data_IF_975791746283
#
_entry.id   IF_975791746283
#
_cell.length_a   1.000
_cell.length_b   1.000
_cell.length_c   1.000
_cell.angle_alpha   90.00
_cell.angle_beta   90.00
_cell.angle_gamma   90.00
#
_symmetry.space_group_name_H-M   'P 1'
#
loop_
_entity.id
_entity.type
_entity.pdbx_description
1 polymer ?
#
# COMPACT_ATOMS: atom_id res chain seq x y z
N UNK A 1 25.18 -4.95 18.57
CA UNK A 1 25.10 -3.69 19.25
C UNK A 1 24.53 -2.66 18.44
N UNK A 2 23.64 -2.40 18.83
CA UNK A 2 22.33 -1.53 18.29
C UNK A 2 22.32 -0.24 17.93
N UNK A 3 21.56 0.28 16.53
CA UNK A 3 21.36 0.98 16.02
C UNK A 3 20.59 1.91 17.21
N UNK A 4 20.70 3.20 17.54
CA UNK A 4 19.75 4.46 18.59
C UNK A 4 19.66 5.50 17.88
N UNK A 5 18.48 5.98 18.09
CA UNK A 5 17.81 7.24 17.56
C UNK A 5 18.40 8.18 18.94
N UNK A 6 18.60 9.38 18.16
CA UNK A 6 19.15 10.53 19.16
C UNK A 6 18.46 11.75 19.19
N UNK A 7 18.65 12.53 20.01
CA UNK A 7 18.36 14.19 19.86
C UNK A 7 17.54 14.89 18.60
N UNK A 8 18.57 14.24 17.48
CA UNK A 8 18.17 15.34 16.57
C UNK A 8 16.45 15.05 15.37
N UNK A 9 16.10 14.08 16.23
CA UNK A 9 14.94 12.84 15.71
C UNK A 9 13.74 13.68 16.04
N UNK A 10 13.84 14.43 17.44
CA UNK A 10 12.81 15.09 18.34
C UNK A 10 12.28 15.86 17.44
N UNK A 11 11.00 16.00 17.41
CA UNK A 11 9.87 16.60 17.04
C UNK A 11 10.24 16.56 15.32
N UNK A 12 10.83 16.20 14.96
CA UNK A 12 10.95 15.84 13.20
C UNK A 12 10.10 14.36 12.71
N UNK A 13 10.39 13.52 13.05
CA UNK A 13 10.23 11.84 13.09
C UNK A 13 9.85 11.66 11.47
N UNK A 14 11.08 11.66 10.98
CA UNK A 14 11.15 11.78 8.93
C UNK A 14 10.65 10.51 8.74
N UNK A 15 10.34 9.68 9.64
CA UNK A 15 10.18 8.17 9.38
C UNK A 15 10.43 7.24 7.75
N UNK A 16 11.68 8.29 7.06
CA UNK A 16 12.63 7.26 5.84
C UNK A 16 13.20 6.15 6.06
N UNK A 17 13.82 6.23 7.82
CA UNK A 17 14.61 5.08 8.28
C UNK A 17 13.61 3.83 8.58
N UNK A 18 12.70 3.85 9.12
CA UNK A 18 11.34 3.02 8.60
C UNK A 18 11.35 1.88 7.44
N UNK A 19 11.54 2.55 6.65
CA UNK A 19 11.38 1.74 5.26
C UNK A 19 12.20 1.02 4.62
N UNK A 20 13.46 1.26 5.29
CA UNK A 20 15.02 0.33 4.97
C UNK A 20 15.28 -0.79 6.05
N UNK A 21 14.31 -0.66 7.13
CA UNK A 21 14.56 -1.95 8.69
C UNK A 21 14.60 -2.99 7.95
N UNK A 22 15.55 -4.05 7.81
CA UNK A 22 14.70 -5.49 7.30
C UNK A 22 14.48 -6.18 8.22
N UNK A 23 13.92 -5.45 9.19
CA UNK A 23 13.19 -6.37 10.44
C UNK A 23 12.18 -5.32 11.67
N UNK A 24 12.03 -4.36 10.84
CA UNK A 24 10.42 -3.65 11.20
C UNK A 24 11.08 -3.17 12.51
N UNK A 25 12.26 -3.22 13.60
CA UNK A 25 12.23 -2.84 14.63
C UNK A 25 12.45 -1.52 15.23
N UNK A 26 11.88 -0.05 13.95
CA UNK A 26 11.71 0.66 14.25
C UNK A 26 10.15 1.36 14.77
N UNK A 27 10.26 1.77 15.79
CA UNK A 27 8.76 1.96 16.66
C UNK A 27 8.37 3.30 16.81
N UNK A 28 7.43 3.72 17.27
CA UNK A 28 6.82 5.09 18.30
C UNK A 28 5.22 4.95 18.37
N UNK A 29 5.15 5.33 19.46
CA UNK A 29 3.73 5.33 19.98
C UNK A 29 3.03 6.70 20.41
N UNK A 30 1.56 6.32 20.37
CA UNK A 30 0.95 8.06 20.70
C UNK A 30 1.37 8.71 21.53
N UNK A 31 1.85 10.23 21.20
CA UNK A 31 1.94 10.70 22.43
C UNK A 31 3.36 11.31 22.93
N UNK A 32 4.32 10.06 21.90
CA UNK A 32 6.01 10.17 21.60
C UNK A 32 6.31 11.14 20.83
N UNK A 33 7.75 11.97 20.73
CA UNK A 33 8.10 13.18 20.09
C UNK A 33 8.97 12.68 19.23
N UNK A 34 9.78 11.47 19.29
CA UNK A 34 10.82 10.45 18.44
C UNK A 34 10.38 9.42 18.02
N UNK A 35 11.23 8.51 17.15
CA UNK A 35 10.98 7.18 16.80
C UNK A 35 12.33 6.43 17.67
N UNK A 36 12.03 5.11 17.98
CA UNK A 36 12.93 4.71 18.99
C UNK A 36 13.30 3.10 18.00
N UNK A 37 14.36 2.50 18.42
CA UNK A 37 14.99 1.29 18.08
C UNK A 37 14.98 0.24 18.93
N UNK A 38 14.55 -0.86 18.79
CA UNK A 38 14.30 -2.11 20.17
C UNK A 38 16.02 -2.80 19.57
N UNK A 39 16.73 -2.43 20.63
CA UNK A 39 18.22 -3.12 20.56
C UNK A 39 18.58 -4.74 20.76
N UNK A 40 17.02 -5.45 20.92
CA UNK A 40 17.00 -7.06 21.27
C UNK A 40 16.34 -7.97 19.64
N UNK A 41 16.38 -6.35 18.88
CA UNK A 41 15.57 -7.27 17.24
C UNK A 41 16.85 -6.40 16.26
N UNK A 42 17.02 -5.41 16.54
CA UNK A 42 18.33 -4.29 15.74
C UNK A 42 19.43 -5.63 15.28
N UNK A 43 19.35 -6.14 14.00
CA UNK A 43 20.79 -6.89 13.43
C UNK A 43 21.93 -5.93 13.06
N UNK A 44 22.44 -4.85 13.37
CA UNK A 44 23.53 -3.95 13.30
C UNK A 44 23.47 -3.48 11.54
N UNK A 45 22.58 -3.78 10.75
CA UNK A 45 22.31 -3.50 9.33
C UNK A 45 23.21 -2.30 8.83
N UNK A 46 23.35 -1.01 9.45
CA UNK A 46 23.80 -0.08 9.11
C UNK A 46 22.81 0.22 7.98
N UNK A 47 21.41 0.23 7.62
CA UNK A 47 20.49 0.77 6.87
C UNK A 47 19.90 2.14 6.45
N UNK A 48 19.60 1.76 8.33
CA UNK A 48 18.94 3.42 8.58
C UNK A 48 19.39 4.56 8.77
N UNK A 49 20.93 4.30 9.18
CA UNK A 49 22.06 5.48 9.00
C UNK A 49 22.10 6.66 8.38
N UNK A 50 22.62 6.23 7.24
CA UNK A 50 22.56 7.45 5.72
C UNK A 50 21.38 7.56 5.30
N UNK A 51 19.99 7.44 5.33
CA UNK A 51 18.86 7.76 4.87
C UNK A 51 18.18 8.66 6.03
N UNK A 52 18.66 8.76 7.14
CA UNK A 52 17.88 9.66 8.05
C UNK A 52 18.85 11.27 7.66
N UNK A 53 17.46 11.97 7.47
CA UNK A 53 18.25 13.42 6.91
C UNK A 53 18.54 14.69 7.77
N UNK A 54 18.69 14.11 8.96
CA UNK A 54 18.71 15.10 9.97
C UNK A 54 20.11 14.47 11.08
N UNK A 55 20.77 13.30 10.43
CA UNK A 55 21.46 12.42 11.27
C UNK A 55 21.22 12.09 12.52
N UNK A 56 20.23 11.48 12.86
CA UNK A 56 20.10 10.96 14.15
C UNK A 56 20.50 10.13 14.58
N UNK A 57 20.93 8.92 13.73
CA UNK A 57 20.99 7.29 13.88
C UNK A 57 22.78 7.42 13.96
N UNK A 58 22.92 6.31 15.13
CA UNK A 58 24.09 6.15 15.13
C UNK A 58 24.19 4.66 15.51
N UNK A 59 25.21 3.92 16.08
CA UNK A 59 25.42 2.91 16.60
C UNK A 59 26.09 3.30 17.99
N UNK A 60 25.55 2.08 18.66
CA UNK A 60 25.72 2.41 20.41
C UNK A 60 27.10 3.11 20.84
N UNK A 61 27.82 2.41 20.10
CA UNK A 61 29.06 2.96 20.18
C UNK A 61 29.93 4.57 19.88
N UNK A 62 29.22 4.24 19.20
CA UNK A 62 29.32 6.07 18.29
C UNK A 62 28.55 7.14 18.57
N UNK A 63 27.70 6.74 19.69
CA UNK A 63 26.59 7.76 19.86
C UNK A 63 27.77 8.90 20.51
N UNK A 64 27.59 10.48 20.47
CA UNK A 64 27.80 11.36 21.35
C UNK A 64 27.45 11.01 22.27
N UNK A 65 28.29 11.55 23.66
CA UNK A 65 28.27 11.49 24.65
C UNK A 65 27.76 12.52 25.40
N UNK A 66 26.90 13.46 24.61
CA UNK A 66 25.51 14.13 25.09
C UNK A 66 24.29 13.88 24.99
N UNK A 67 24.42 12.96 23.85
CA UNK A 67 23.13 12.14 23.75
C UNK A 67 23.41 10.26 24.21
N UNK A 68 24.50 9.69 25.06
CA UNK A 68 24.32 8.48 25.73
C UNK A 68 23.42 8.56 26.87
N UNK A 69 22.29 8.96 26.85
CA UNK A 69 21.12 9.16 27.39
C UNK A 69 20.19 8.04 26.62
N UNK A 70 20.31 8.24 25.32
CA UNK A 70 19.56 7.58 24.26
C UNK A 70 19.28 6.41 24.16
N UNK A 71 20.59 5.81 24.26
CA UNK A 71 20.23 4.33 24.09
C UNK A 71 19.44 4.05 25.34
N UNK A 72 19.48 4.09 26.40
CA UNK A 72 18.98 4.02 27.80
C UNK A 72 17.00 3.97 26.88
N UNK A 73 16.89 5.25 26.71
CA UNK A 73 15.27 5.79 26.00
C UNK A 73 15.18 4.80 25.41
N UNK A 74 15.92 4.15 24.28
CA UNK A 74 15.34 3.68 23.05
C UNK A 74 15.09 2.33 23.41
N UNK A 75 15.83 1.62 24.25
CA UNK A 75 15.64 0.32 25.32
C UNK A 75 14.14 0.32 26.16
N UNK A 76 14.02 1.72 27.19
CA UNK A 76 13.23 1.50 28.11
C UNK A 76 11.35 1.31 27.38
N UNK A 77 11.92 2.09 25.97
CA UNK A 77 10.51 2.22 25.24
C UNK A 77 9.81 0.86 25.17
N UNK A 78 10.74 -0.12 24.76
CA UNK A 78 10.43 -1.65 24.84
C UNK A 78 10.22 -2.22 25.86
N UNK A 79 10.94 -2.13 27.40
CA UNK A 79 10.66 -2.57 28.57
C UNK A 79 9.06 -2.24 28.78
N UNK A 80 8.62 -1.32 28.35
CA UNK A 80 6.75 -0.71 28.66
C UNK A 80 6.22 -1.07 27.60
N UNK A 81 6.77 -1.08 25.92
CA UNK A 81 5.98 -1.83 24.82
C UNK A 81 5.46 -3.51 25.05
N UNK A 82 3.76 -3.86 25.09
CA UNK A 82 4.05 -5.48 24.80
C UNK A 82 3.85 -5.57 23.84
N UNK A 83 5.20 -6.43 23.66
CA UNK A 83 5.86 -7.44 22.25
C UNK A 83 4.53 -8.69 22.23
N UNK A 84 4.43 -8.56 20.58
CA UNK A 84 3.36 -9.46 20.67
C UNK A 84 3.92 -10.43 20.94
N UNK A 85 3.67 -12.02 21.66
CA UNK A 85 3.56 -13.10 21.97
C UNK A 85 3.28 -13.85 20.55
N UNK A 86 4.23 -14.05 19.51
CA UNK A 86 3.82 -14.75 17.97
C UNK A 86 4.02 -16.47 19.07
N UNK A 87 2.70 -16.88 18.25
CA UNK A 87 2.31 -17.92 18.79
C UNK A 87 3.05 -19.44 18.58
N UNK A 88 3.70 -19.92 19.54
CA UNK A 88 4.32 -20.61 19.67
C UNK A 88 3.75 -22.13 20.33
N UNK A 89 3.78 -23.51 19.37
CA UNK A 89 2.47 -24.40 19.35
C UNK A 89 3.00 -25.19 21.41
N UNK A 90 2.33 -25.62 22.38
CA UNK A 90 2.57 -26.33 23.60
C UNK A 90 2.25 -25.86 24.58
N UNK A 91 1.05 -26.35 24.83
CA UNK A 91 0.80 -27.04 26.84
C UNK A 91 0.78 -26.43 27.79
N UNK A 92 -0.48 -26.15 28.50
CA UNK A 92 -0.77 -26.62 29.76
C UNK A 92 -1.46 -25.29 30.49
N UNK A 93 -2.63 -25.82 30.92
CA UNK A 93 -2.93 -25.19 32.79
C UNK A 93 -3.20 -24.00 33.56
N UNK A 94 -4.02 -23.72 33.13
CA UNK A 94 -5.30 -23.30 34.05
C UNK A 94 -4.82 -21.39 34.68
N UNK A 95 -5.35 -20.46 34.62
CA UNK A 95 -6.34 -19.46 35.24
C UNK A 95 -6.21 -18.36 36.04
N UNK A 96 -6.85 -17.17 35.45
CA UNK A 96 -6.81 -16.46 36.63
C UNK A 96 -7.12 -15.31 35.53
N UNK A 97 -8.57 -14.70 35.68
CA UNK A 97 -9.22 -13.37 34.78
C UNK A 97 -8.25 -12.18 35.76
N UNK A 98 -7.74 -10.85 35.24
CA UNK A 98 -7.84 -9.86 35.40
C UNK A 98 -8.30 -8.90 33.89
N UNK A 99 -9.45 -8.88 33.80
CA UNK A 99 -10.03 -7.31 33.12
C UNK A 99 -8.93 -6.03 33.07
N UNK A 100 -8.24 -5.15 32.45
CA UNK A 100 -7.94 -3.66 32.69
C UNK A 100 -7.26 -3.22 31.67
N UNK A 101 -8.02 -2.40 30.93
CA UNK A 101 -8.06 -1.49 29.91
C UNK A 101 -6.90 -2.18 28.60
N UNK A 102 -8.48 -2.37 27.57
CA UNK A 102 -7.87 -2.17 26.20
C UNK A 102 -7.44 -0.97 25.85
N UNK A 103 -6.40 -0.42 25.06
CA UNK A 103 -6.63 0.34 23.95
C UNK A 103 -4.87 -0.16 23.28
N UNK A 104 -5.66 -0.94 22.45
CA UNK A 104 -4.74 -1.21 21.38
C UNK A 104 -5.67 -1.64 20.23
N UNK A 105 -5.68 -1.93 18.99
CA UNK A 105 -6.20 -2.11 17.65
C UNK A 105 -6.59 -3.49 17.86
N UNK A 106 -7.64 -3.92 17.82
CA UNK A 106 -8.46 -4.80 17.81
C UNK A 106 -7.22 -6.26 17.01
N UNK A 107 -6.89 -7.29 17.06
CA UNK A 107 -6.09 -7.96 16.06
C UNK A 107 -7.08 -8.17 14.73
N UNK A 108 -8.24 -8.51 14.66
CA UNK A 108 -9.27 -8.09 13.52
C UNK A 108 -9.15 -6.84 12.76
N UNK A 109 -7.86 -6.16 13.37
CA UNK A 109 -7.78 -4.94 12.55
C UNK A 109 -6.64 -4.48 11.95
N UNK A 110 -5.44 -5.47 12.42
CA UNK A 110 -4.02 -5.89 11.96
C UNK A 110 -4.10 -6.67 10.94
N UNK A 111 -4.45 -7.18 10.23
CA UNK A 111 -4.60 -7.51 9.28
C UNK A 111 -3.42 -6.89 8.28
N UNK A 112 -2.70 -7.26 8.27
CA UNK A 112 -1.43 -6.99 7.48
C UNK A 112 -1.83 -7.61 6.24
N UNK A 113 -2.38 -7.11 5.02
CA UNK A 113 -3.02 -7.95 4.12
C UNK A 113 -2.63 -9.34 3.74
N UNK A 114 -3.00 -10.57 4.53
CA UNK A 114 -2.47 -11.79 4.02
C UNK A 114 -2.12 -11.31 2.25
N UNK A 115 -0.96 -12.00 2.16
CA UNK A 115 -0.60 -11.74 0.42
C UNK A 115 -2.18 -11.98 -0.80
N UNK A 116 -2.24 -11.14 -0.96
CA UNK A 116 -3.92 -11.92 -1.32
C UNK A 116 -4.31 -12.86 -2.13
N UNK A 117 -5.72 -13.52 -1.21
CA UNK A 117 -5.69 -14.85 -1.59
C UNK A 117 -5.44 -15.01 -3.45
N UNK A 118 -4.94 -16.05 -3.51
CA UNK A 118 -4.75 -16.35 -5.09
C UNK A 118 -6.01 -15.96 -6.14
N UNK A 119 -5.88 -14.89 -6.71
CA UNK A 119 -7.04 -14.58 -7.73
C UNK A 119 -6.76 -15.52 -8.89
N UNK A 120 -6.26 -16.54 -8.85
CA UNK A 120 -6.15 -17.99 -9.83
C UNK A 120 -7.07 -18.95 -9.75
N UNK A 121 -8.13 -19.42 -9.37
CA UNK A 121 -8.70 -20.73 -9.18
C UNK A 121 -7.75 -21.67 -8.95
N UNK A 122 -8.34 -22.42 -8.42
CA UNK A 122 -7.64 -23.80 -8.30
C UNK A 122 -8.23 -24.94 -9.47
N UNK A 123 -7.10 -25.67 -9.60
CA UNK A 123 -5.80 -26.06 -9.59
C UNK A 123 -4.78 -25.11 -10.08
N UNK A 124 -5.02 -23.58 -10.94
CA UNK A 124 -4.07 -23.19 -11.98
C UNK A 124 -3.33 -22.37 -10.81
N UNK A 125 -3.44 -21.75 -9.99
CA UNK A 125 -2.51 -21.22 -8.91
C UNK A 125 -1.11 -22.44 -8.91
N UNK A 126 -1.19 -23.21 -8.45
CA UNK A 126 -0.48 -24.58 -8.09
C UNK A 126 0.06 -24.71 -9.71
N UNK A 127 -0.29 -24.83 -10.73
CA UNK A 127 0.37 -24.78 -11.99
C UNK A 127 1.00 -24.01 -12.61
N UNK A 128 0.52 -22.31 -12.43
CA UNK A 128 1.37 -21.36 -12.39
C UNK A 128 2.77 -21.04 -11.50
N UNK A 129 2.74 -21.17 -10.32
CA UNK A 129 3.49 -21.89 -9.10
C UNK A 129 4.61 -22.80 -10.24
N UNK A 130 4.42 -23.96 -10.27
CA UNK A 130 4.97 -24.90 -10.42
C UNK A 130 5.46 -24.65 -11.90
N UNK A 131 5.08 -23.54 -12.92
CA UNK A 131 5.14 -23.48 -14.06
C UNK A 131 6.29 -22.00 -14.30
N UNK A 132 6.54 -21.40 -13.66
CA UNK A 132 7.43 -20.34 -13.03
C UNK A 132 8.77 -20.43 -13.85
N UNK A 133 9.26 -21.49 -13.77
CA UNK A 133 10.55 -21.86 -14.94
C UNK A 133 10.66 -21.50 -16.15
N UNK A 134 9.33 -21.79 -16.76
CA UNK A 134 9.08 -21.79 -18.05
C UNK A 134 8.21 -20.20 -18.41
N UNK A 135 7.02 -19.96 -17.70
CA UNK A 135 6.67 -18.71 -17.88
C UNK A 135 7.45 -17.61 -17.92
N UNK A 136 9.19 -17.54 -16.97
CA UNK A 136 9.74 -16.51 -17.08
C UNK A 136 10.17 -15.99 -18.46
N UNK A 137 10.27 -17.22 -19.52
CA UNK A 137 10.60 -16.63 -20.94
C UNK A 137 9.92 -16.14 -21.70
N UNK A 138 8.75 -15.90 -21.37
CA UNK A 138 7.93 -15.17 -21.60
C UNK A 138 7.90 -13.19 -21.99
N UNK A 139 7.68 -12.94 -22.57
CA UNK A 139 7.13 -10.94 -22.66
C UNK A 139 6.82 -10.73 -21.65
N UNK A 140 7.61 -9.52 -21.39
CA UNK A 140 6.91 -8.68 -20.54
C UNK A 140 5.22 -8.53 -19.99
N UNK A 141 4.79 -8.02 -21.43
CA UNK A 141 3.27 -7.92 -21.52
C UNK A 141 2.48 -9.15 -21.10
N UNK A 142 3.23 -10.38 -20.70
CA UNK A 142 2.71 -11.51 -20.81
C UNK A 142 3.01 -12.13 -19.22
N UNK A 143 3.82 -11.89 -18.58
CA UNK A 143 4.24 -11.80 -17.18
C UNK A 143 3.52 -10.35 -16.80
N UNK A 144 3.37 -9.67 -16.77
CA UNK A 144 2.58 -8.30 -16.31
C UNK A 144 1.10 -8.71 -16.10
N UNK A 145 0.70 -8.94 -17.05
CA UNK A 145 -0.51 -9.98 -17.25
C UNK A 145 -1.05 -11.06 -16.37
N UNK A 146 -0.42 -11.68 -16.10
CA UNK A 146 -0.32 -12.99 -15.42
C UNK A 146 0.10 -12.87 -13.82
N UNK A 147 1.00 -11.74 -13.73
CA UNK A 147 0.98 -11.37 -12.15
C UNK A 147 -0.26 -10.91 -11.74
N UNK A 148 -0.58 -9.31 -12.61
CA UNK A 148 -2.56 -8.98 -12.24
C UNK A 148 -3.57 -9.90 -12.40
N UNK A 149 -3.31 -11.35 -12.57
CA UNK A 149 -3.82 -12.34 -12.69
C UNK A 149 -3.94 -13.32 -11.39
N UNK A 150 -2.54 -13.59 -10.85
CA UNK A 150 -1.96 -14.03 -9.63
C UNK A 150 -2.74 -13.13 -8.83
N UNK A 151 -2.45 -12.00 -8.74
CA UNK A 151 -2.94 -11.23 -7.70
C UNK A 151 -1.76 -10.37 -6.38
N UNK A 152 -0.79 -12.21 -6.50
CA UNK A 152 -0.03 -13.16 -5.47
C UNK A 152 1.48 -13.02 -5.42
N UNK A 153 2.34 -12.39 -5.37
CA UNK A 153 3.86 -12.47 -5.53
C UNK A 153 4.03 -13.59 -5.13
N UNK A 154 4.04 -14.53 -4.23
CA UNK A 154 4.35 -16.17 -3.75
C UNK A 154 3.89 -16.58 -4.88
N UNK A 155 3.25 -16.76 -5.63
CA UNK A 155 2.10 -17.07 -6.80
C UNK A 155 3.33 -17.32 -8.08
N UNK A 156 3.34 -15.98 -8.21
CA UNK A 156 3.88 -16.04 -9.64
C UNK A 156 4.43 -14.29 -9.17
N UNK A 157 5.98 -13.73 -10.16
CA UNK A 157 6.27 -12.76 -10.16
C UNK A 157 6.84 -12.79 -11.19
N UNK A 158 7.09 -11.84 -11.72
CA UNK A 158 7.88 -11.77 -13.22
C UNK A 158 9.31 -11.69 -13.14
N UNK A 159 9.63 -10.87 -11.58
CA UNK A 159 11.04 -10.97 -11.73
C UNK A 159 11.60 -12.34 -11.36
N UNK A 160 11.01 -13.48 -10.58
CA UNK A 160 11.52 -14.57 -10.13
C UNK A 160 11.29 -15.64 -11.16
N UNK A 161 10.60 -15.41 -11.94
CA UNK A 161 10.36 -16.71 -12.68
C UNK A 161 11.12 -16.05 -14.34
N UNK A 162 11.50 -14.67 -14.33
CA UNK A 162 12.33 -14.27 -15.24
C UNK A 162 14.29 -15.10 -14.98
N UNK A 163 14.29 -14.48 -13.33
CA UNK A 163 15.58 -14.72 -13.00
C UNK A 163 16.39 -16.17 -13.31
N UNK A 164 15.09 -17.54 -12.54
CA UNK A 164 15.04 -19.21 -12.28
C UNK A 164 14.95 -19.39 -13.99
N UNK A 165 14.19 -19.33 -14.69
CA UNK A 165 14.29 -19.01 -16.45
C UNK A 165 15.91 -18.81 -16.95
N UNK A 166 16.26 -17.72 -16.77
CA UNK A 166 17.69 -17.23 -16.78
C UNK A 166 18.70 -18.00 -16.66
N UNK A 167 18.93 -18.73 -15.18
CA UNK A 167 19.64 -19.91 -15.01
C UNK A 167 19.44 -21.09 -15.37
N UNK A 168 18.33 -21.31 -15.80
CA UNK A 168 17.85 -22.56 -16.75
C UNK A 168 19.11 -22.70 -17.95
N UNK A 169 18.82 -21.38 -18.58
CA UNK A 169 19.22 -20.99 -19.89
C UNK A 169 20.60 -21.02 -19.74
N UNK A 170 21.35 -20.64 -18.66
CA UNK A 170 22.90 -20.97 -18.67
C UNK A 170 23.02 -22.18 -18.38
N UNK A 171 22.45 -23.44 -18.52
CA UNK A 171 22.37 -24.85 -18.23
C UNK A 171 22.29 -25.27 -19.48
N UNK A 172 20.93 -24.33 -20.16
CA UNK A 172 20.38 -25.52 -21.20
C UNK A 172 20.81 -25.12 -22.77
N UNK A 173 21.17 -23.49 -22.99
CA UNK A 173 22.33 -23.40 -24.13
C UNK A 173 23.40 -24.06 -24.53
N UNK A 174 24.23 -24.13 -23.39
CA UNK A 174 25.82 -24.88 -24.04
C UNK A 174 25.28 -26.20 -24.01
N UNK A 175 24.06 -26.83 -23.40
CA UNK A 175 23.92 -28.41 -23.78
C UNK A 175 23.14 -28.53 -24.86
N UNK A 176 22.49 -28.00 -25.17
CA UNK A 176 21.68 -27.16 -26.76
C UNK A 176 22.60 -27.36 -27.78
N UNK A 177 23.64 -26.20 -27.98
CA UNK A 177 24.56 -26.27 -28.94
C UNK A 177 25.73 -27.49 -28.66
N UNK A 178 26.14 -27.89 -27.64
CA UNK A 178 26.97 -29.40 -27.83
C UNK A 178 26.17 -30.80 -28.48
N UNK A 179 24.83 -30.73 -27.93
CA UNK A 179 24.02 -31.74 -28.94
C UNK A 179 23.99 -31.67 -30.27
N UNK A 180 24.00 -29.99 -30.88
CA UNK A 180 23.72 -29.81 -32.53
C UNK A 180 25.21 -29.91 -33.20
N UNK A 181 26.38 -29.56 -32.17
CA UNK A 181 27.89 -29.71 -32.70
C UNK A 181 27.77 -31.54 -32.70
N UNK A 182 27.40 -32.49 -31.78
CA UNK A 182 27.27 -34.37 -32.12
C UNK A 182 26.46 -34.09 -33.40
N UNK A 183 25.74 -33.72 -33.85
CA UNK A 183 24.77 -33.85 -34.82
C UNK A 183 25.18 -34.32 -36.27
N UNK A 184 26.88 -33.81 -36.52
CA UNK A 184 27.61 -34.09 -37.52
C UNK A 184 29.04 -34.59 -37.56
N UNK A 185 29.79 -34.34 -35.98
CA UNK A 185 31.06 -34.93 -35.63
C UNK A 185 30.98 -35.52 -34.35
N UNK A 186 31.66 -36.67 -34.48
CA UNK A 186 31.89 -36.90 -32.60
C UNK A 186 33.11 -35.53 -32.12
N UNK A 187 31.95 -35.15 -31.29
CA UNK A 187 32.38 -34.09 -30.17
C UNK A 187 32.44 -34.41 -28.87
N UNK A 188 33.30 -34.93 -28.40
CA UNK A 188 34.05 -35.42 -26.86
C UNK A 188 33.78 -34.30 -26.00
N UNK A 189 33.05 -34.77 -24.67
CA UNK A 189 32.83 -33.18 -24.21
C UNK A 189 34.04 -32.66 -23.33
N UNK A 190 35.28 -33.24 -23.30
CA UNK A 190 36.55 -32.56 -22.77
C UNK A 190 37.39 -32.18 -24.10
N UNK A 191 36.77 -32.32 -25.48
CA UNK A 191 37.45 -32.19 -26.56
C UNK A 191 37.32 -29.98 -26.41
N UNK A 192 38.41 -29.34 -27.51
CA UNK A 192 38.61 -28.66 -27.88
C UNK A 192 37.43 -28.30 -28.18
N UNK A 193 36.83 -28.34 -29.37
CA UNK A 193 35.66 -28.13 -29.66
C UNK A 193 34.42 -28.33 -28.54
N UNK A 194 34.22 -29.53 -27.98
CA UNK A 194 32.80 -29.84 -27.17
C UNK A 194 33.14 -28.12 -26.38
N UNK A 195 34.19 -28.05 -25.43
CA UNK A 195 34.57 -26.72 -24.88
C UNK A 195 34.27 -25.74 -25.32
N UNK A 196 34.28 -25.16 -26.28
CA UNK A 196 34.04 -24.04 -27.43
C UNK A 196 32.49 -23.99 -27.48
N UNK A 197 32.23 -24.98 -27.99
CA UNK A 197 30.63 -24.84 -27.93
C UNK A 197 29.78 -24.90 -26.49
N UNK A 198 30.21 -25.28 -25.44
CA UNK A 198 29.76 -25.33 -24.09
C UNK A 198 29.88 -23.48 -23.79
N UNK A 199 31.53 -22.85 -24.25
CA UNK A 199 31.31 -21.55 -23.83
C UNK A 199 30.84 -20.75 -24.48
N UNK A 200 30.06 -20.94 -25.41
CA UNK A 200 29.22 -20.16 -26.70
C UNK A 200 28.09 -19.97 -26.30
N UNK A 201 27.68 -21.09 -25.81
CA UNK A 201 26.75 -21.18 -24.64
C UNK A 201 26.06 -20.56 -24.02
N UNK A 202 27.38 -20.61 -23.10
CA UNK A 202 27.47 -19.71 -21.52
C UNK A 202 27.13 -18.48 -21.97
N UNK A 203 28.10 -17.60 -23.02
CA UNK A 203 27.98 -16.49 -23.63
C UNK A 203 26.69 -16.10 -23.98
N UNK A 204 25.84 -16.70 -24.57
CA UNK A 204 24.86 -16.34 -25.36
C UNK A 204 24.00 -16.22 -24.22
N UNK A 205 23.80 -17.32 -22.95
CA UNK A 205 22.83 -17.39 -21.79
C UNK A 205 23.30 -16.20 -21.51
N UNK A 206 24.33 -15.61 -20.98
CA UNK A 206 24.60 -14.67 -20.15
C UNK A 206 24.19 -12.78 -21.08
N UNK A 207 24.52 -12.59 -22.27
CA UNK A 207 23.54 -11.60 -23.13
C UNK A 207 22.54 -11.42 -23.03
N UNK A 208 21.97 -12.80 -23.57
CA UNK A 208 20.58 -12.63 -23.14
C UNK A 208 19.42 -12.37 -22.00
N UNK A 209 20.42 -12.58 -20.97
CA UNK A 209 20.34 -12.32 -19.30
C UNK A 209 20.06 -11.18 -19.27
N UNK A 210 21.53 -10.07 -19.57
CA UNK A 210 21.78 -8.85 -19.24
C UNK A 210 20.98 -8.02 -20.05
N UNK A 211 20.51 -8.78 -21.63
CA UNK A 211 19.23 -7.80 -22.26
C UNK A 211 17.86 -7.64 -21.71
N UNK A 212 18.08 -8.82 -21.33
CA UNK A 212 16.00 -9.30 -20.40
C UNK A 212 16.30 -8.66 -18.85
N UNK A 213 16.92 -8.28 -18.45
CA UNK A 213 17.20 -7.20 -17.30
C UNK A 213 17.97 -6.06 -17.08
N UNK A 214 18.11 -5.50 -18.62
CA UNK A 214 18.40 -4.28 -18.97
C UNK A 214 17.94 -2.92 -18.09
N UNK A 215 16.54 -3.17 -18.07
CA UNK A 215 15.96 -1.98 -17.45
C UNK A 215 15.74 -1.98 -16.07
N UNK A 216 15.85 -3.18 -15.28
CA UNK A 216 16.82 -3.02 -14.01
C UNK A 216 18.01 -2.21 -13.14
N UNK A 217 18.97 -2.35 -14.74
CA UNK A 217 20.15 -1.92 -14.53
C UNK A 217 20.49 0.04 -15.05
N UNK A 218 18.90 -0.21 -15.60
CA UNK A 218 18.99 1.27 -16.44
C UNK A 218 18.21 2.66 -15.63
N UNK A 219 17.13 1.72 -14.81
CA UNK A 219 15.77 2.58 -14.69
C UNK A 219 15.80 3.07 -13.49
N UNK A 220 15.25 4.56 -13.45
CA UNK A 220 15.06 5.68 -12.05
C UNK A 220 13.22 5.27 -12.35
N UNK A 221 12.97 4.22 -12.78
CA UNK A 221 11.17 3.87 -12.77
C UNK A 221 11.17 2.86 -11.34
N UNK A 222 9.84 3.48 -11.31
CA UNK A 222 9.30 3.02 -9.79
C UNK A 222 8.98 1.74 -10.11
N UNK A 223 8.63 0.95 -11.76
CA UNK A 223 8.58 -1.03 -11.31
C UNK A 223 9.69 -1.01 -12.82
N UNK A 224 10.54 -2.02 -12.20
CA UNK A 224 11.09 -2.26 -13.52
C UNK A 224 10.75 -3.69 -14.76
N UNK A 225 10.91 -3.80 -15.78
CA UNK A 225 10.62 -4.69 -16.40
C UNK A 225 10.96 -5.20 -17.07
N UNK A 226 10.61 -6.54 -17.43
CA UNK A 226 11.82 -8.15 -17.21
C UNK A 226 11.25 -8.64 -19.27
N UNK A 227 12.52 -8.62 -20.04
CA UNK A 227 12.27 -8.82 -20.94
C UNK A 227 12.49 -10.18 -20.98
N UNK A 228 11.55 -11.22 -22.54
CA UNK A 228 11.53 -12.22 -23.34
C UNK A 228 12.86 -13.06 -23.42
N UNK A 229 12.82 -14.29 -22.96
CA UNK A 229 13.96 -15.49 -24.02
C UNK A 229 13.90 -15.32 -25.18
N UNK A 230 15.01 -15.84 -25.75
CA UNK A 230 14.56 -15.82 -27.43
C UNK A 230 13.84 -16.26 -27.79
N UNK A 231 13.51 -17.55 -27.53
CA UNK A 231 12.28 -18.54 -27.87
C UNK A 231 10.96 -18.38 -27.42
N UNK A 232 11.01 -17.54 -25.73
CA UNK A 232 9.69 -17.26 -25.64
C UNK A 232 9.06 -16.19 -26.22
N UNK A 233 9.79 -15.32 -26.92
CA UNK A 233 9.28 -13.85 -28.03
C UNK A 233 7.62 -14.78 -28.75
N UNK A 234 8.34 -15.50 -29.43
CA UNK A 234 7.52 -16.58 -30.51
C UNK A 234 6.71 -17.06 -29.91
N UNK A 235 6.21 -17.83 -28.13
CA UNK A 235 5.16 -18.30 -28.05
C UNK A 235 4.16 -17.43 -27.42
N UNK A 236 5.14 -16.24 -27.10
CA UNK A 236 3.91 -14.96 -26.68
C UNK A 236 3.11 -14.58 -27.61
N UNK A 237 3.77 -14.70 -29.09
CA UNK A 237 2.49 -13.93 -29.84
C UNK A 237 1.15 -15.24 -29.55
N UNK A 238 1.26 -16.05 -29.13
CA UNK A 238 -0.02 -17.01 -29.30
C UNK A 238 -0.33 -17.10 -28.15
N UNK A 239 0.72 -17.24 -26.65
CA UNK A 239 -0.19 -17.53 -25.60
C UNK A 239 -0.56 -16.09 -24.68
N UNK A 240 -0.13 -14.77 -24.85
CA UNK A 240 -0.93 -13.54 -24.92
C UNK A 240 -2.10 -13.20 -24.84
N UNK A 241 -2.75 -13.33 -26.30
CA UNK A 241 -4.32 -13.51 -26.51
C UNK A 241 -5.42 -14.35 -25.96
N UNK A 242 -4.52 -15.70 -25.79
CA UNK A 242 -4.98 -16.78 -25.49
C UNK A 242 -5.35 -16.45 -23.59
N UNK A 243 -3.90 -15.58 -22.84
CA UNK A 243 -4.30 -15.88 -21.61
C UNK A 243 -5.01 -14.31 -21.22
N UNK A 244 -5.57 -13.65 -22.21
CA UNK A 244 -6.77 -12.38 -22.15
C UNK A 244 -7.78 -13.37 -22.34
N UNK A 245 -7.88 -13.98 -23.31
CA UNK A 245 -8.91 -14.50 -23.88
C UNK A 245 -9.92 -15.72 -22.69
N UNK A 246 -8.83 -16.09 -21.94
CA UNK A 246 -8.89 -17.38 -20.39
C UNK A 246 -9.14 -16.51 -18.88
N UNK A 247 -8.84 -15.24 -19.13
CA UNK A 247 -8.76 -14.81 -17.60
C UNK A 247 -9.74 -14.85 -16.93
N UNK A 248 -11.25 -14.65 -17.79
CA UNK A 248 -12.61 -14.91 -16.86
C UNK A 248 -12.74 -15.98 -16.34
N UNK A 249 -12.35 -17.32 -16.99
CA UNK A 249 -12.17 -18.84 -16.74
C UNK A 249 -10.68 -19.00 -15.87
N UNK A 250 -9.92 -18.37 -15.58
CA UNK A 250 -9.00 -18.84 -14.69
C UNK A 250 -8.94 -17.73 -13.53
N UNK A 251 -9.42 -16.52 -13.50
CA UNK A 251 -9.45 -15.84 -12.35
C UNK A 251 -10.93 -16.01 -11.57
N UNK A 252 -10.86 -16.26 -9.87
CA UNK A 252 -11.76 -15.70 -9.28
C UNK A 252 -12.11 -14.33 -9.31
N UNK A 253 -13.22 -13.79 -9.28
CA UNK A 253 -13.72 -12.56 -9.11
C UNK A 253 -14.86 -12.14 -7.42
N UNK A 254 -13.51 -12.04 -6.61
CA UNK A 254 -14.14 -11.51 -5.36
C UNK A 254 -14.09 -9.74 -5.19
N UNK A 255 -14.92 -9.48 -4.38
CA UNK A 255 -15.03 -7.64 -4.57
C UNK A 255 -13.74 -7.04 -4.49
N UNK A 256 -13.80 -5.93 -5.80
CA UNK A 256 -12.67 -4.95 -5.66
C UNK A 256 -12.96 -3.79 -4.73
N UNK A 257 -11.67 -4.20 -3.87
CA UNK A 257 -11.79 -3.10 -2.88
C UNK A 257 -10.93 -1.88 -3.73
N UNK A 258 -11.26 -0.95 -4.33
CA UNK A 258 -10.87 -0.43 -5.13
C UNK A 258 -9.60 0.87 -4.30
N UNK A 259 -8.66 1.12 -5.09
CA UNK A 259 -7.35 2.10 -5.18
C UNK A 259 -8.29 3.48 -4.50
N UNK A 260 -7.28 4.15 -3.40
CA UNK A 260 -7.47 5.17 -3.01
C UNK A 260 -7.25 6.30 -4.35
N UNK A 261 -8.18 6.89 -4.54
CA UNK A 261 -8.17 8.42 -5.64
C UNK A 261 -7.33 9.79 -4.65
N UNK A 262 -6.69 10.12 -5.61
CA UNK A 262 -5.87 11.77 -5.12
C UNK A 262 -7.20 12.43 -5.52
N UNK A 263 -7.51 13.44 -4.82
CA UNK A 263 -8.77 15.11 -5.41
C UNK A 263 -7.80 15.44 -5.56
N UNK A 264 -8.27 16.81 -6.26
CA UNK A 264 -7.71 17.97 -6.83
C UNK A 264 -9.09 18.65 -7.73
N UNK A 265 -8.53 20.16 -7.39
CA UNK A 265 -9.17 21.22 -8.13
C UNK A 265 -8.60 22.25 -8.51
N UNK A 266 -9.29 22.47 -9.87
CA UNK A 266 -8.33 23.91 -10.66
C UNK A 266 -8.81 24.81 -10.63
N UNK A 267 -7.76 26.07 -10.35
CA UNK A 267 -8.16 27.31 -10.75
C UNK A 267 -6.95 27.92 -11.88
N UNK A 268 -7.54 29.02 -12.45
CA UNK A 268 -6.64 29.86 -13.61
C UNK A 268 -5.39 28.85 -14.77
N UNK A 269 -6.55 27.15 -14.78
CA UNK A 269 -5.32 26.45 -16.02
C UNK A 269 -4.58 26.22 -14.76
N UNK A 270 -4.64 25.90 -13.56
CA UNK A 270 -3.88 25.16 -12.57
C UNK A 270 -4.30 24.28 -11.44
N UNK A 271 -4.01 23.29 -11.11
CA UNK A 271 -4.53 22.42 -10.67
C UNK A 271 -3.85 22.01 -9.06
N UNK A 272 -4.98 22.45 -8.26
CA UNK A 272 -4.75 23.00 -6.18
C UNK A 272 -4.90 21.47 -5.58
N UNK A 273 -4.27 20.71 -4.98
CA UNK A 273 -4.43 19.70 -4.15
C UNK A 273 -4.16 19.70 -3.23
N UNK A 274 -4.61 20.43 -1.61
CA UNK A 274 -3.73 20.09 -0.33
C UNK A 274 -4.61 20.51 0.44
N UNK A 275 -5.20 19.62 0.85
CA UNK A 275 -5.64 19.70 2.73
C UNK A 275 -6.18 17.61 2.69
N UNK A 276 -6.65 17.37 1.68
CA UNK A 276 -6.61 16.08 1.69
C UNK A 276 -5.35 15.16 1.79
N UNK A 277 -4.01 15.76 1.44
CA UNK A 277 -2.16 14.53 1.38
C UNK A 277 -2.31 15.96 2.67
N UNK A 278 -2.36 16.67 3.28
CA UNK A 278 -2.09 17.01 4.60
C UNK A 278 -2.43 16.13 5.85
N UNK A 279 -3.73 15.89 5.63
CA UNK A 279 -4.46 15.00 6.44
C UNK A 279 -3.75 13.44 6.04
N UNK A 280 -3.38 13.10 5.04
CA UNK A 280 -3.04 11.57 4.98
C UNK A 280 -1.40 11.65 5.13
N UNK A 281 -0.53 12.60 5.32
CA UNK A 281 0.73 12.76 5.84
C UNK A 281 -0.18 12.36 7.50
N UNK A 282 -0.84 12.96 7.93
CA UNK A 282 -0.76 13.31 9.60
C UNK A 282 -1.37 11.92 10.42
N UNK A 283 -2.74 11.28 9.57
CA UNK A 283 -3.71 10.47 9.94
C UNK A 283 -3.71 9.79 9.23
N UNK A 284 -2.59 8.96 8.25
CA UNK A 284 -2.85 7.80 7.40
C UNK A 284 -3.98 8.16 6.11
N UNK A 285 -3.92 6.68 5.91
CA UNK A 285 -5.39 6.73 4.66
C UNK A 285 -6.87 6.07 5.06
N UNK A 286 -7.70 7.80 5.10
CA UNK A 286 -8.51 7.48 5.68
C UNK A 286 -10.01 7.05 5.10
N UNK A 287 -9.67 7.37 3.51
CA UNK A 287 -10.84 7.13 2.36
C UNK A 287 -10.49 5.43 2.25
N UNK A 288 -11.73 4.84 1.65
CA UNK A 288 -11.95 3.54 1.31
C UNK A 288 -13.18 3.21 0.09
N UNK A 289 -13.01 2.41 -0.58
CA UNK A 289 -14.06 2.67 -1.32
C UNK A 289 -14.32 0.77 -2.01
N UNK A 290 -14.83 0.46 -1.70
CA UNK A 290 -15.16 -0.87 -1.35
C UNK A 290 -16.45 -1.21 -2.59
N UNK A 291 -16.38 -2.03 -3.55
CA UNK A 291 -17.55 -2.57 -4.78
C UNK A 291 -17.82 -3.96 -4.32
N UNK A 292 -19.48 -3.31 -4.41
CA UNK A 292 -20.04 -4.77 -4.13
C UNK A 292 -20.51 -5.51 -5.15
N UNK A 293 -21.49 -6.43 -5.03
CA UNK A 293 -22.77 -6.89 -6.25
C UNK A 293 -23.30 -5.51 -6.62
N UNK A 294 -24.22 -5.58 -6.00
CA UNK A 294 -25.49 -4.80 -6.25
C UNK A 294 -25.35 -2.94 -6.05
N UNK A 295 -24.03 -2.68 -4.97
CA UNK A 295 -23.66 -1.39 -4.52
C UNK A 295 -22.42 -0.75 -4.25
N UNK A 296 -21.65 0.33 -4.20
CA UNK A 296 -20.37 0.82 -3.65
C UNK A 296 -20.66 1.01 -2.11
N UNK A 297 -19.97 0.43 -1.31
CA UNK A 297 -19.63 1.61 -0.25
C UNK A 297 -18.43 2.40 -0.16
N UNK A 298 -18.29 3.25 0.89
CA UNK A 298 -17.51 4.74 0.83
C UNK A 298 -17.70 4.65 1.65
N UNK A 299 -16.16 4.42 2.55
CA UNK A 299 -15.99 4.99 4.45
C UNK A 299 -14.88 6.04 3.78
N UNK A 300 -14.90 7.21 4.94
CA UNK A 300 -14.34 8.22 5.29
C UNK A 300 -14.26 8.27 6.85
N UNK A 301 -13.28 8.36 7.13
CA UNK A 301 -13.03 8.34 9.12
C UNK A 301 -12.90 9.88 9.84
N UNK A 302 -12.43 10.89 8.93
CA UNK A 302 -12.41 12.10 9.52
C UNK A 302 -11.19 12.51 10.65
N UNK A 303 -10.69 13.35 10.72
CA UNK A 303 -9.24 13.81 11.51
C UNK A 303 -10.15 13.55 13.39
N UNK A 304 -9.51 12.79 13.98
CA UNK A 304 -9.99 12.53 15.43
C UNK A 304 -9.45 13.92 16.53
N UNK A 305 -7.97 14.40 15.80
CA UNK A 305 -7.16 14.78 17.34
C UNK A 305 -6.88 16.10 16.30
N UNK A 306 -6.37 17.31 17.28
CA UNK A 306 -6.14 17.90 17.06
C UNK A 306 -4.46 18.14 17.27
N UNK A 307 -3.35 18.59 16.04
CA UNK A 307 -1.99 18.05 15.72
C UNK A 307 -1.34 19.26 16.84
N UNK A 308 -0.71 18.05 17.13
CA UNK A 308 0.49 18.94 18.59
C UNK A 308 1.51 19.90 17.73
N UNK A 309 1.03 21.26 17.82
CA UNK A 309 1.25 22.40 16.59
C UNK A 309 1.47 23.28 17.46
N UNK A 310 2.11 24.39 17.21
CA UNK A 310 2.68 25.90 17.77
C UNK A 310 1.16 26.57 17.67
N UNK A 311 -0.07 26.59 16.49
CA UNK A 311 -1.02 27.36 16.64
C UNK A 311 -1.72 26.29 17.67
N UNK A 312 -1.97 25.04 18.05
CA UNK A 312 -2.86 24.35 19.10
C UNK A 312 -2.52 25.13 20.41
N UNK A 313 -1.12 25.89 20.67
CA UNK A 313 -0.65 25.98 22.23
C UNK A 313 -0.69 27.64 22.19
N UNK A 314 -0.69 28.18 20.95
CA UNK A 314 -0.78 29.61 20.79
C UNK A 314 -2.30 30.11 20.76
N UNK A 315 -3.58 29.29 20.37
CA UNK A 315 -4.55 29.68 20.75
C UNK A 315 -5.75 28.36 21.75
N UNK A 316 -4.67 28.40 22.27
CA UNK A 316 -5.93 27.13 23.10
C UNK A 316 -6.88 26.08 23.04
N UNK A 317 -6.42 25.37 21.83
CA UNK A 317 -7.23 24.38 21.07
C UNK A 317 -7.36 22.84 22.11
N UNK A 318 -8.43 22.32 21.93
CA UNK A 318 -8.94 21.41 22.68
C UNK A 318 -7.96 20.21 22.40
N UNK A 319 -7.89 19.02 22.81
CA UNK A 319 -7.07 17.94 22.11
C UNK A 319 -7.58 16.79 20.67
N UNK A 320 -8.84 17.17 21.22
CA UNK A 320 -9.90 16.64 19.68
C UNK A 320 -10.57 17.66 18.98
N UNK A 321 -10.27 17.14 17.55
CA UNK A 321 -11.03 18.07 16.95
C UNK A 321 -12.33 18.20 16.83
N UNK A 322 -13.41 18.65 16.32
CA UNK A 322 -14.82 19.26 16.63
C UNK A 322 -15.35 17.45 15.92
N UNK A 323 -16.53 17.59 15.12
CA UNK A 323 -17.46 17.10 14.17
C UNK A 323 -17.31 17.68 13.34
N UNK A 324 -17.33 17.03 11.89
CA UNK A 324 -17.50 18.04 10.92
C UNK A 324 -18.77 17.92 10.43
N UNK A 325 -19.64 19.43 9.86
CA UNK A 325 -20.36 19.36 8.77
C UNK A 325 -20.02 18.46 7.39
N UNK A 326 -21.11 17.95 6.70
CA UNK A 326 -20.90 17.61 5.87
C UNK A 326 -21.82 17.32 4.88
N UNK A 327 -21.78 17.53 3.29
CA UNK A 327 -22.67 17.45 1.97
C UNK A 327 -22.20 16.38 1.53
N UNK A 328 -23.14 15.64 0.70
CA UNK A 328 -22.75 14.72 -0.12
C UNK A 328 -23.51 14.88 -1.12
N UNK A 329 -23.00 14.81 -2.69
CA UNK A 329 -23.33 15.23 -4.02
C UNK A 329 -23.47 13.84 -4.50
N UNK A 330 -24.82 13.31 -5.75
CA UNK A 330 -24.23 12.49 -7.07
C UNK A 330 -24.64 13.53 -7.86
N UNK A 331 -23.33 13.42 -8.83
CA UNK A 331 -23.13 14.95 -9.81
C UNK A 331 -22.16 13.92 -11.07
N UNK A 332 -22.42 14.40 -11.95
CA UNK A 332 -21.47 14.22 -13.34
C UNK A 332 -21.00 15.07 -13.20
N UNK A 333 -19.45 14.76 -13.30
CA UNK A 333 -17.98 15.54 -12.97
C UNK A 333 -18.12 16.89 -14.06
N UNK A 334 -18.79 16.44 -15.52
CA UNK A 334 -18.46 17.94 -16.14
C UNK A 334 -19.88 18.14 -17.05
N UNK A 335 -20.80 17.98 -16.28
CA UNK A 335 -22.05 18.18 -17.21
C UNK A 335 -22.78 19.88 -16.68
N UNK A 336 -22.81 20.76 -17.02
CA UNK A 336 -24.03 21.97 -16.78
C UNK A 336 -25.05 21.91 -17.87
N UNK A 337 -25.12 20.51 -18.91
CA UNK A 337 -26.11 20.64 -19.98
C UNK A 337 -26.81 19.38 -20.65
N UNK A 338 -27.69 18.63 -20.56
CA UNK A 338 -28.21 17.79 -21.09
C UNK A 338 -28.26 16.42 -21.56
N UNK A 339 -26.69 15.93 -21.67
CA UNK A 339 -26.73 14.87 -22.43
C UNK A 339 -26.00 13.85 -21.41
N UNK A 340 -26.67 12.30 -21.68
CA UNK A 340 -26.28 11.44 -20.45
C UNK A 340 -24.94 11.03 -20.93
N UNK A 341 -23.89 10.97 -19.92
CA UNK A 341 -22.60 10.52 -19.53
C UNK A 341 -22.71 9.24 -18.80
N UNK A 342 -21.79 8.21 -18.67
CA UNK A 342 -22.09 6.75 -18.18
C UNK A 342 -21.54 7.33 -16.86
N UNK A 343 -20.66 7.91 -16.19
CA UNK A 343 -19.73 8.29 -14.89
C UNK A 343 -20.41 8.77 -13.93
N UNK A 344 -20.59 8.38 -12.97
CA UNK A 344 -21.53 9.50 -12.16
C UNK A 344 -20.25 9.56 -10.99
N UNK A 345 -20.12 10.59 -10.14
CA UNK A 345 -19.38 11.09 -8.93
C UNK A 345 -20.04 11.39 -7.79
N UNK A 346 -19.35 10.69 -6.70
CA UNK A 346 -19.89 10.79 -5.53
C UNK A 346 -19.10 11.83 -4.96
N UNK A 347 -19.06 13.34 -4.92
CA UNK A 347 -18.69 14.43 -4.17
C UNK A 347 -18.67 14.40 -2.85
N UNK A 348 -18.12 14.80 -2.14
CA UNK A 348 -17.86 14.97 -0.47
C UNK A 348 -17.38 16.37 0.01
N UNK A 349 -18.32 16.83 0.38
CA UNK A 349 -17.76 18.39 0.72
C UNK A 349 -17.83 18.22 2.22
N UNK A 350 -17.13 18.97 3.37
CA UNK A 350 -16.96 18.71 4.57
C UNK A 350 -16.04 19.97 4.95
N UNK A 351 -16.86 20.68 6.25
CA UNK A 351 -16.46 21.59 6.62
C UNK A 351 -16.28 21.74 8.06
N UNK A 352 -15.50 22.45 8.60
CA UNK A 352 -15.35 22.49 10.56
C UNK A 352 -16.99 22.96 10.52
N UNK A 353 -17.92 23.06 12.09
CA UNK A 353 -19.26 23.18 12.02
C UNK A 353 -19.30 24.66 12.44
N UNK A 354 -20.50 25.33 11.97
CA UNK A 354 -20.63 26.90 11.64
C UNK A 354 -21.87 26.63 12.15
N UNK A 355 -22.20 27.82 13.16
CA UNK A 355 -23.61 27.83 13.57
C UNK A 355 -24.76 28.67 12.37
N UNK A 356 -25.56 28.26 12.02
CA UNK A 356 -26.30 28.13 11.20
C UNK A 356 -27.03 29.71 10.95
N UNK A 357 -27.28 30.04 12.28
CA UNK A 357 -28.01 31.67 12.10
C UNK A 357 -27.17 32.59 12.53
N UNK A 358 -25.27 32.52 12.94
CA UNK A 358 -24.54 33.71 12.98
C UNK A 358 -23.35 33.34 11.51
N UNK A 359 -22.97 32.17 10.79
CA UNK A 359 -22.48 31.84 9.71
C UNK A 359 -21.12 31.58 10.51
N UNK A 360 -21.01 31.60 11.69
CA UNK A 360 -19.24 31.65 12.62
C UNK A 360 -19.24 29.95 13.19
N UNK A 361 -18.04 30.21 13.33
CA UNK A 361 -17.51 28.39 13.87
C UNK A 361 -18.16 28.22 15.23
N UNK A 362 -18.35 26.95 15.14
CA UNK A 362 -19.22 26.69 16.51
C UNK A 362 -18.81 26.06 17.32
N UNK A 363 -17.01 26.36 17.59
CA UNK A 363 -16.36 26.62 18.56
C UNK A 363 -15.05 27.61 17.75
N UNK A 364 -15.21 28.96 18.85
CA UNK A 364 -14.37 30.42 18.28
C UNK A 364 -13.18 29.96 18.15
N UNK A 365 -12.38 29.17 19.20
CA UNK A 365 -10.88 28.88 19.09
C UNK A 365 -10.29 28.54 17.96
N UNK A 366 -11.09 27.81 16.98
CA UNK A 366 -10.12 27.27 15.45
C UNK A 366 -10.78 28.25 14.85
N UNK A 367 -11.46 29.13 14.82
CA UNK A 367 -11.47 30.65 13.89
C UNK A 367 -10.47 31.06 13.59
N UNK A 368 -9.47 31.33 14.41
CA UNK A 368 -8.04 31.75 14.54
C UNK A 368 -7.57 30.95 14.02
N UNK A 369 -7.64 29.79 13.42
CA UNK A 369 -6.37 29.02 12.77
C UNK A 369 -6.55 28.28 12.06
N UNK A 370 -7.94 28.04 11.22
CA UNK A 370 -8.68 27.94 10.02
C UNK A 370 -8.11 28.64 9.00
N UNK A 371 -7.75 28.03 8.45
CA UNK A 371 -7.40 28.53 6.64
C UNK A 371 -6.35 30.20 7.04
N UNK A 372 -5.27 29.78 8.17
CA UNK A 372 -4.18 30.24 8.29
C UNK A 372 -3.03 29.87 8.72
N UNK A 373 -3.06 28.13 9.09
CA UNK A 373 -2.33 27.13 9.42
C UNK A 373 -2.63 26.43 8.28
N UNK A 374 -1.33 25.68 7.46
CA UNK A 374 -1.46 24.35 7.17
C UNK A 374 -1.82 23.25 8.07
N UNK A 375 -1.47 23.22 9.04
CA UNK A 375 -1.26 22.36 10.16
C UNK A 375 -3.16 22.61 10.58
N UNK A 376 -3.90 22.94 9.90
CA UNK A 376 -5.39 22.60 10.26
C UNK A 376 -6.50 22.61 9.77
N UNK A 377 -7.15 21.13 8.98
CA UNK A 377 -8.00 21.53 7.89
C UNK A 377 -9.40 22.22 7.74
N UNK A 378 -9.36 22.98 7.49
CA UNK A 378 -10.33 23.74 6.96
C UNK A 378 -11.99 23.20 6.13
N UNK A 379 -11.98 22.21 5.44
CA UNK A 379 -12.46 21.77 4.76
C UNK A 379 -12.09 20.82 3.45
N UNK A 380 -13.00 19.47 3.00
CA UNK A 380 -11.86 19.47 2.09
C UNK A 380 -13.28 18.47 1.06
N UNK A 381 -12.89 18.15 0.05
CA UNK A 381 -13.66 17.91 -1.51
C UNK A 381 -13.25 16.62 -1.65
N UNK A 382 -13.60 15.51 -0.98
CA UNK A 382 -13.45 13.91 -1.50
C UNK A 382 -14.48 13.72 -2.90
N UNK A 383 -14.02 13.68 -4.02
CA UNK A 383 -14.84 13.04 -5.07
C UNK A 383 -14.38 11.36 -5.40
N UNK A 384 -15.06 10.38 -5.62
CA UNK A 384 -14.66 9.20 -6.06
C UNK A 384 -16.15 8.72 -7.34
N UNK A 385 -15.08 8.79 -8.33
CA UNK A 385 -15.68 8.14 -9.72
C UNK A 385 -16.42 6.64 -9.48
N UNK A 386 -18.00 6.42 -9.88
CA UNK A 386 -18.38 5.18 -9.78
C UNK A 386 -19.17 5.12 -11.19
N UNK A 387 -18.99 3.78 -11.88
CA UNK A 387 -19.65 3.48 -13.18
C UNK A 387 -20.72 2.23 -12.92
N UNK A 388 -21.99 3.97 -12.50
CA UNK A 388 -23.61 3.62 -12.49
C UNK A 388 -24.06 4.92 -12.54
N UNK A 389 -25.66 4.74 -12.75
CA UNK A 389 -26.21 5.84 -12.64
C UNK A 389 -27.31 5.71 -11.48
N UNK A 390 -26.69 5.89 -10.28
CA UNK A 390 -27.91 5.52 -8.88
C UNK A 390 -29.09 6.37 -8.85
N UNK A 391 -29.60 6.03 -8.18
CA UNK A 391 -31.01 7.11 -8.09
C UNK A 391 -31.04 7.71 -6.79
N UNK A 392 -30.78 7.05 -5.63
CA UNK A 392 -30.37 7.71 -4.48
C UNK A 392 -28.83 7.08 -4.04
N UNK A 393 -28.70 7.61 -3.08
CA UNK A 393 -27.61 6.90 -1.58
C UNK A 393 -27.99 7.61 -0.34
N UNK A 394 -27.35 6.60 0.47
CA UNK A 394 -27.70 6.51 1.64
C UNK A 394 -26.11 6.68 2.51
N UNK A 395 -26.32 7.53 3.76
CA UNK A 395 -25.31 7.74 4.47
C UNK A 395 -25.10 7.57 5.87
N UNK A 396 -24.28 7.01 6.71
CA UNK A 396 -24.49 7.05 7.94
C UNK A 396 -22.63 7.44 8.48
N UNK A 397 -23.69 8.23 9.62
CA UNK A 397 -22.19 9.10 10.50
C UNK A 397 -22.14 8.79 11.50
N UNK A 398 -21.04 7.79 12.27
CA UNK A 398 -20.69 7.48 13.69
C UNK A 398 -18.80 7.41 13.90
N UNK A 399 -18.65 7.84 15.07
CA UNK A 399 -17.66 7.79 15.38
C UNK A 399 -16.16 8.63 14.28
N UNK A 400 -16.63 9.40 13.50
CA UNK A 400 -16.18 10.33 12.98
C UNK A 400 -16.07 9.22 11.51
N UNK A 401 -16.05 7.99 11.48
CA UNK A 401 -16.35 7.34 9.76
C UNK A 401 -17.70 7.87 9.37
N UNK A 402 -17.65 8.59 8.24
CA UNK A 402 -18.97 8.62 7.27
C UNK A 402 -18.51 7.25 6.59
N UNK A 403 -19.88 6.36 7.09
CA UNK A 403 -20.20 5.73 5.78
C UNK A 403 -21.41 6.44 4.42
N UNK A 404 -20.95 5.69 3.12
CA UNK A 404 -21.90 6.05 1.93
C UNK A 404 -22.14 4.45 1.60
N UNK A 405 -23.55 4.26 0.98
CA UNK A 405 -24.05 3.25 -0.11
C UNK A 405 -24.46 4.22 -1.02
N UNK A 406 -24.18 3.61 -2.00
CA UNK A 406 -24.69 4.01 -3.42
C UNK A 406 -24.99 3.09 -4.31
N UNK A 407 -26.26 2.39 -4.94
CA UNK A 407 -27.18 1.26 -5.23
C UNK A 407 -26.14 1.50 -6.56
N UNK A 408 -25.73 0.68 -7.20
CA UNK A 408 -25.37 0.10 -8.89
C UNK A 408 -26.80 0.47 -9.67
N UNK A 409 -27.66 0.01 -9.31
CA UNK A 409 -28.92 0.29 -9.80
C UNK A 409 -30.28 0.46 -9.13
N UNK A 410 -31.20 0.91 -8.76
CA UNK A 410 -32.21 1.37 -8.10
C UNK A 410 -31.93 2.15 -7.09
N UNK A 411 -32.99 1.81 -5.70
CA UNK A 411 -33.26 2.64 -4.29
C UNK A 411 -32.49 1.86 -3.62
N UNK A 412 -32.18 2.16 -2.64
CA UNK A 412 -31.11 1.88 -1.54
C UNK A 412 -32.12 1.03 -0.64
N UNK A 413 -33.44 0.88 -0.76
CA UNK A 413 -34.72 -0.12 0.29
C UNK A 413 -34.54 -0.74 -0.36
N UNK A 414 -34.35 -0.94 -1.81
CA UNK A 414 -34.45 -2.39 -2.33
C UNK A 414 -32.99 -3.41 -2.13
N UNK A 415 -31.77 -3.08 -1.50
CA UNK A 415 -30.95 -3.97 -1.49
C UNK A 415 -30.78 -4.20 -0.40
N UNK A 416 -32.26 -4.02 0.42
CA UNK A 416 -32.40 -5.28 1.38
C UNK A 416 -31.41 -5.55 2.54
N UNK A 417 -30.63 -4.56 2.89
CA UNK A 417 -29.62 -4.48 4.20
C UNK A 417 -30.43 -3.53 5.52
N UNK A 418 -29.99 -4.01 6.58
CA UNK A 418 -30.58 -3.92 8.10
C UNK A 418 -30.71 -2.73 7.93
N UNK A 419 -31.77 -1.81 8.56
CA UNK A 419 -31.55 -0.15 8.47
C UNK A 419 -30.58 -0.18 9.74
N UNK A 420 -29.60 0.87 9.47
CA UNK A 420 -28.45 1.32 10.73
C UNK A 420 -29.13 2.02 11.80
N UNK A 421 -28.71 1.30 13.11
CA UNK A 421 -29.16 1.90 14.43
C UNK A 421 -28.69 3.30 14.66
N UNK A 422 -29.67 4.13 13.98
CA UNK A 422 -29.73 5.87 14.28
C UNK A 422 -29.50 5.98 15.69
N UNK A 423 -28.02 6.56 16.17
CA UNK A 423 -27.85 7.13 17.62
C UNK A 423 -27.11 8.25 16.96
N UNK A 424 -27.67 9.35 16.26
CA UNK A 424 -27.64 10.64 16.99
C UNK A 424 -28.59 11.26 16.66
N UNK A 425 -29.81 12.27 17.03
CA UNK A 425 -30.47 13.16 16.68
C UNK A 425 -29.57 14.70 16.39
N UNK A 426 -29.36 15.27 14.80
CA UNK A 426 -28.81 16.43 15.62
C UNK A 426 -30.43 17.35 14.50
N UNK A 427 -31.21 18.01 15.97
CA UNK A 427 -32.49 18.22 15.60
C UNK A 427 -32.48 19.63 16.20
N UNK A 428 -32.27 20.88 15.09
CA UNK A 428 -32.32 22.22 15.38
C UNK A 428 -31.94 23.24 14.10
#
# INVERSE_FOLDING_TARGET
>A
MAYVICEPCVDVMDTACVVVCPVDCIHTSEGENQLYIDPDVCIDCAACEPVCPVDAISIESDVRAEWASYIEINRKFFETFVKPETEDSGDDEAGKTKQGKQQGIPEEFVQIPETPDSRLRTPYNLLVMLGQPILGAFSAKFKTQLEEMAGNTRVFSAAVSTGINSLINITLYPLILFFFGFRGQEVDLFSSRGNLMIFLGIVIAITEGIYRFKDEFSSTEEQPRYGAAFYGWIMSLVATPLLIGARSALVTTPPTQRKTVPGAVEIDGAIYADDIKERYRRYGMINQVAEMADYYRIEIEFPRWVPNSAAKKTYDLPDRMPHYDYEVCLSSPYSMDTTPGPETTVTVQTQLPVDPKTGQMADPRFENVVGRTSSFPNGFTSIFPIEAQPEDFHTNYRNRVLEIIVPKTGTYDQLGLEPPVHYAKLKG
#
